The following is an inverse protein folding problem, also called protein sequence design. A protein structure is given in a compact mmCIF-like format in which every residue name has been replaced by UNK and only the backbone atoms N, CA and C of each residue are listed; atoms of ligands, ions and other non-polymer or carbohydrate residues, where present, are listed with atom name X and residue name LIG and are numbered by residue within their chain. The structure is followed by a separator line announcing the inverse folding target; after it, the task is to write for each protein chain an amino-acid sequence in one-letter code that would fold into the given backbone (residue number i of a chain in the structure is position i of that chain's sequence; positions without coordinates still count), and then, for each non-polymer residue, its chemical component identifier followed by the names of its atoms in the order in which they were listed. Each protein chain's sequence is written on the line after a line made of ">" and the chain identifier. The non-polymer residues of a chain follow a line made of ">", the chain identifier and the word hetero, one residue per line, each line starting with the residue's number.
data_IF_800298994383
#
_entry.id   IF_800298994383
#
_cell.length_a   1.000
_cell.length_b   1.000
_cell.length_c   1.000
_cell.angle_alpha   90.00
_cell.angle_beta   90.00
_cell.angle_gamma   90.00
#
_symmetry.space_group_name_H-M   'P 1'
#
loop_
_entity.id
_entity.type
_entity.pdbx_description
1 polymer ?
#
# COMPACT_ATOMS: atom_id res chain seq x y z
N UNK A 1 -6.15 16.28 -1.44
CA UNK A 1 -6.40 15.34 -0.27
C UNK A 1 -7.72 16.20 0.27
N UNK A 2 -7.84 17.57 0.96
CA UNK A 2 -9.09 17.85 1.57
C UNK A 2 -10.49 18.01 0.44
N UNK A 3 -9.61 18.71 -0.62
CA UNK A 3 -11.15 18.83 -1.91
C UNK A 3 -11.09 16.75 -2.10
N UNK A 4 -10.43 16.03 -2.20
CA UNK A 4 -10.77 14.50 -2.50
C UNK A 4 -12.06 13.95 -1.30
N UNK A 5 -11.51 14.49 0.11
CA UNK A 5 -12.41 14.35 0.87
C UNK A 5 -14.23 14.98 1.33
N UNK A 6 -13.46 16.12 0.40
CA UNK A 6 -14.88 16.96 0.40
C UNK A 6 -15.71 16.34 -0.71
N UNK A 7 -15.13 15.75 -1.79
CA UNK A 7 -15.69 15.74 -3.02
C UNK A 7 -16.15 13.86 -2.41
N UNK A 8 -15.52 13.32 -1.88
CA UNK A 8 -16.03 12.09 -1.36
C UNK A 8 -17.45 11.64 -0.12
N UNK A 9 -17.77 13.04 1.03
CA UNK A 9 -18.28 13.71 1.33
C UNK A 9 -19.39 13.51 0.84
N UNK A 10 -19.65 14.91 -0.18
CA UNK A 10 -20.40 14.53 -1.21
C UNK A 10 -21.44 14.29 -1.87
N UNK A 11 -20.53 13.47 -2.40
CA UNK A 11 -21.39 11.98 -3.08
C UNK A 11 -21.72 11.11 -1.99
N UNK A 12 -21.16 11.00 -1.02
CA UNK A 12 -21.65 10.04 -0.01
C UNK A 12 -23.24 10.77 0.45
N UNK A 13 -23.37 12.16 0.67
CA UNK A 13 -24.56 13.16 0.86
C UNK A 13 -25.23 13.07 -0.16
N UNK A 14 -25.30 12.47 -1.42
CA UNK A 14 -26.45 13.05 -2.49
C UNK A 14 -26.69 11.51 -2.56
N UNK A 15 -26.19 11.00 -1.39
CA UNK A 15 -27.05 9.14 -2.12
C UNK A 15 -28.31 9.13 -1.13
N UNK A 16 -28.00 9.92 0.14
CA UNK A 16 -29.19 10.13 0.88
C UNK A 16 -30.41 11.45 0.81
N UNK A 17 -29.84 12.27 0.12
CA UNK A 17 -30.78 13.87 -0.54
C UNK A 17 -31.73 12.88 -1.26
N UNK A 18 -30.74 12.04 -2.53
CA UNK A 18 -31.91 11.75 -3.47
C UNK A 18 -32.44 10.26 -3.41
N UNK A 19 -32.44 10.20 -1.97
CA UNK A 19 -33.08 8.34 -1.84
C UNK A 19 -32.71 7.25 -2.38
N UNK A 20 -31.06 7.60 -3.22
CA UNK A 20 -30.73 6.29 -3.74
C UNK A 20 -30.22 5.09 -3.05
N UNK A 21 -30.04 5.63 -2.00
CA UNK A 21 -29.00 4.48 -0.57
C UNK A 21 -29.61 4.85 0.60
N UNK A 22 -29.99 3.91 1.62
CA UNK A 22 -30.19 4.40 3.32
C UNK A 22 -29.07 4.09 3.14
N UNK A 23 -28.52 4.58 5.33
CA UNK A 23 -27.81 5.06 5.46
C UNK A 23 -27.02 3.49 6.18
N UNK A 24 -27.46 2.39 5.97
CA UNK A 24 -26.60 1.29 6.52
C UNK A 24 -25.61 0.62 5.34
N UNK A 25 -25.37 1.04 3.79
CA UNK A 25 -24.47 0.90 3.04
C UNK A 25 -23.50 1.40 3.40
N UNK A 26 -22.77 2.56 4.41
CA UNK A 26 -21.85 2.94 4.64
C UNK A 26 -21.33 2.72 6.13
N UNK A 27 -21.84 1.72 6.59
CA UNK A 27 -21.24 1.12 8.00
C UNK A 27 -20.18 -0.13 7.42
N UNK A 28 -20.50 -0.76 6.14
CA UNK A 28 -19.70 -1.87 5.48
C UNK A 28 -17.95 -0.67 5.97
N UNK A 29 -18.11 0.05 5.31
CA UNK A 29 -16.45 1.03 4.85
C UNK A 29 -16.33 1.27 6.62
N UNK A 30 -17.09 1.40 7.75
CA UNK A 30 -16.35 1.23 8.95
C UNK A 30 -15.55 0.08 9.51
N UNK A 31 -16.20 -1.24 8.73
CA UNK A 31 -15.85 -2.53 8.99
C UNK A 31 -14.38 -2.74 7.73
N UNK A 32 -13.92 -1.82 7.26
CA UNK A 32 -12.53 -1.73 6.33
C UNK A 32 -11.66 -1.83 7.10
N UNK A 33 -11.93 -1.15 8.59
CA UNK A 33 -10.75 -0.45 9.35
C UNK A 33 -9.94 -1.53 9.77
N UNK A 34 -10.92 -3.23 9.70
CA UNK A 34 -10.55 -3.95 10.81
C UNK A 34 -9.45 -4.97 10.45
N UNK A 35 -10.09 -5.21 8.61
CA UNK A 35 -9.36 -6.42 8.05
C UNK A 35 -9.41 -6.58 6.59
N UNK A 36 -10.28 -5.91 5.90
CA UNK A 36 -10.00 -5.84 4.25
C UNK A 36 -10.35 -4.88 4.09
N UNK A 37 -9.38 -4.08 2.94
CA UNK A 37 -9.06 -2.29 2.60
C UNK A 37 -10.49 -2.61 1.25
N UNK A 38 -10.79 -3.56 0.43
CA UNK A 38 -11.92 -3.73 -0.53
C UNK A 38 -12.89 -4.29 -0.42
N UNK A 39 -13.44 -4.78 0.79
CA UNK A 39 -14.41 -5.31 1.10
C UNK A 39 -16.07 -4.14 0.31
N UNK A 40 -16.16 -3.29 1.16
CA UNK A 40 -16.91 -2.05 0.35
C UNK A 40 -16.84 -2.35 -1.26
N UNK A 41 -15.55 -2.06 -2.17
CA UNK A 41 -16.01 -2.33 -3.43
C UNK A 41 -16.34 -3.02 -4.24
N UNK A 42 -15.74 -4.67 -3.44
CA UNK A 42 -16.17 -6.20 -3.75
C UNK A 42 -17.19 -6.35 -3.99
N UNK A 43 -18.12 -5.78 -2.36
CA UNK A 43 -19.53 -6.40 -2.05
C UNK A 43 -20.18 -5.29 -2.80
N UNK A 44 -20.10 -3.72 -3.38
CA UNK A 44 -21.12 -2.90 -4.25
C UNK A 44 -20.54 -3.94 -6.00
N UNK A 45 -19.56 -4.59 -6.40
CA UNK A 45 -19.40 -4.67 -7.92
C UNK A 45 -19.67 -5.97 -7.60
N UNK A 46 -20.21 -6.89 -6.78
CA UNK A 46 -21.00 -8.13 -6.87
C UNK A 46 -22.38 -8.01 -6.68
N UNK A 47 -23.38 -6.90 -6.25
CA UNK A 47 -24.41 -6.30 -6.43
C UNK A 47 -24.38 -5.84 -7.68
N UNK A 48 -23.96 -4.82 -8.27
CA UNK A 48 -24.26 -4.32 -9.50
C UNK A 48 -24.14 -5.26 -11.12
N UNK A 49 -23.14 -6.23 -10.45
CA UNK A 49 -23.16 -7.49 -11.64
C UNK A 49 -24.20 -8.33 -11.64
N UNK A 50 -24.68 -8.70 -10.44
CA UNK A 50 -26.07 -9.69 -10.30
C UNK A 50 -26.97 -9.22 -10.59
N UNK A 51 -27.18 -8.06 -10.58
CA UNK A 51 -28.73 -7.10 -10.67
C UNK A 51 -28.82 -7.16 -12.11
N UNK A 52 -27.92 -6.18 -12.48
CA UNK A 52 -27.65 -6.08 -14.36
C UNK A 52 -27.66 -7.61 -15.06
N UNK A 53 -26.88 -8.26 -14.63
CA UNK A 53 -27.50 -9.94 -14.88
C UNK A 53 -29.21 -10.54 -14.69
N UNK A 54 -29.60 -10.11 -13.67
CA UNK A 54 -31.79 -10.24 -13.21
C UNK A 54 -32.29 -9.65 -14.10
N UNK A 55 -31.93 -8.13 -14.14
CA UNK A 55 -32.54 -7.39 -15.17
C UNK A 55 -32.56 -7.63 -16.42
N UNK A 56 -31.20 -7.94 -17.19
CA UNK A 56 -31.29 -8.37 -18.93
C UNK A 56 -32.41 -9.57 -18.38
N UNK A 57 -32.62 -10.72 -17.69
CA UNK A 57 -33.23 -11.76 -17.71
C UNK A 57 -34.50 -11.42 -17.47
N UNK A 58 -35.00 -10.98 -16.77
CA UNK A 58 -36.45 -10.04 -16.41
C UNK A 58 -37.28 -9.29 -18.07
N UNK A 59 -36.25 -8.92 -18.48
CA UNK A 59 -36.65 -7.75 -19.85
C UNK A 59 -36.25 -8.99 -21.16
N UNK A 60 -35.98 -10.39 -20.88
CA UNK A 60 -36.19 -11.35 -21.65
C UNK A 60 -37.52 -11.71 -21.80
N UNK A 61 -37.54 -12.53 -20.50
CA UNK A 61 -38.75 -13.19 -19.82
C UNK A 61 -39.94 -12.32 -20.46
N UNK A 62 -39.58 -11.01 -20.24
CA UNK A 62 -41.39 -10.11 -20.45
C UNK A 62 -41.25 -10.02 -22.02
N UNK A 63 -40.18 -10.46 -22.47
CA UNK A 63 -40.69 -10.51 -24.14
C UNK A 63 -40.78 -11.24 -25.09
N UNK A 64 -41.37 -12.76 -23.99
CA UNK A 64 -41.64 -14.08 -24.43
C UNK A 64 -42.85 -14.00 -24.63
N UNK A 65 -43.70 -14.48 -25.48
CA UNK A 65 -44.99 -14.98 -25.78
C UNK A 65 -45.17 -16.56 -25.95
N UNK A 66 -46.09 -17.38 -24.94
CA UNK A 66 -47.40 -16.88 -23.70
C UNK A 66 -45.78 -16.25 -22.47
N UNK A 67 -45.94 -15.30 -21.65
CA UNK A 67 -45.13 -14.77 -20.83
C UNK A 67 -45.36 -15.64 -19.58
N UNK A 68 -43.66 -15.90 -19.11
CA UNK A 68 -43.94 -17.04 -17.73
C UNK A 68 -43.73 -15.88 -16.28
N UNK A 69 -45.17 -15.78 -15.76
CA UNK A 69 -45.47 -15.10 -14.34
C UNK A 69 -44.32 -15.74 -13.42
N UNK A 70 -44.07 -17.23 -13.66
CA UNK A 70 -43.44 -17.43 -12.07
C UNK A 70 -41.96 -17.09 -11.84
N UNK A 71 -41.59 -17.23 -13.45
CA UNK A 71 -39.88 -16.45 -13.49
C UNK A 71 -39.87 -15.15 -12.94
N UNK A 72 -40.77 -14.40 -13.53
CA UNK A 72 -41.09 -12.78 -13.64
C UNK A 72 -41.18 -12.61 -12.18
N UNK A 73 -41.64 -13.52 -11.34
CA UNK A 73 -42.02 -13.37 -9.44
C UNK A 73 -40.72 -13.56 -9.48
N UNK A 74 -39.50 -14.85 -9.43
CA UNK A 74 -38.71 -15.08 -8.80
C UNK A 74 -37.75 -14.05 -8.99
N UNK A 75 -37.22 -13.83 -10.59
CA UNK A 75 -36.57 -12.45 -10.77
C UNK A 75 -36.49 -11.32 -9.73
N UNK A 76 -38.07 -10.99 -9.46
CA UNK A 76 -38.35 -9.66 -9.02
C UNK A 76 -37.95 -9.82 -7.55
N UNK A 77 -38.30 -10.82 -7.34
CA UNK A 77 -38.01 -11.18 -5.82
C UNK A 77 -36.40 -11.37 -5.45
N UNK A 78 -35.42 -12.29 -5.90
CA UNK A 78 -33.91 -12.05 -6.20
C UNK A 78 -33.69 -10.34 -6.12
N UNK A 79 -34.17 -9.54 -7.11
CA UNK A 79 -33.93 -8.39 -7.32
C UNK A 79 -33.86 -7.49 -6.07
N UNK A 80 -35.11 -7.72 -5.84
CA UNK A 80 -35.72 -7.10 -4.44
C UNK A 80 -34.91 -7.26 -2.94
N UNK A 81 -34.79 -8.26 -2.84
CA UNK A 81 -33.58 -9.16 -2.25
C UNK A 81 -32.46 -8.77 -2.24
N UNK A 82 -31.55 -8.73 -3.45
CA UNK A 82 -30.57 -7.75 -3.07
C UNK A 82 -30.55 -6.66 -3.15
N UNK A 83 -30.96 -5.83 -3.90
CA UNK A 83 -31.38 -4.14 -3.75
C UNK A 83 -31.31 -4.08 -2.25
N UNK A 84 -32.53 -4.50 -1.64
CA UNK A 84 -32.60 -4.57 -0.13
C UNK A 84 -31.22 -4.75 0.83
N UNK A 85 -30.18 -5.46 0.61
CA UNK A 85 -29.45 -5.41 0.81
C UNK A 85 -28.30 -4.43 0.91
N UNK A 86 -28.36 -3.75 -0.06
CA UNK A 86 -27.33 -2.26 -0.10
C UNK A 86 -28.36 -1.28 0.38
N UNK A 87 -30.26 -1.15 0.56
CA UNK A 87 -30.17 0.12 0.61
C UNK A 87 -30.71 0.46 -0.25
N UNK A 88 -31.16 -0.60 -1.29
CA UNK A 88 -31.36 0.49 -2.75
C UNK A 88 -33.21 0.60 -2.55
N UNK A 89 -33.78 1.64 -1.86
CA UNK A 89 -34.88 1.66 -2.00
C UNK A 89 -36.30 1.53 -3.03
N UNK A 90 -35.47 2.66 -3.83
CA UNK A 90 -36.67 2.70 -5.04
C UNK A 90 -36.04 1.67 -6.43
N UNK A 91 -35.13 0.85 -5.95
CA UNK A 91 -35.42 -0.28 -7.09
C UNK A 91 -36.50 -1.93 -6.16
N UNK A 92 -36.18 -1.66 -4.66
CA UNK A 92 -37.11 -2.57 -3.94
C UNK A 92 -38.28 -2.27 -4.21
N UNK A 93 -38.69 -0.87 -4.14
CA UNK A 93 -40.18 -0.54 -3.89
C UNK A 93 -40.39 -0.59 -5.52
N UNK A 94 -40.28 -0.54 -6.52
CA UNK A 94 -40.45 -1.15 -7.86
C UNK A 94 -40.43 -2.18 -8.28
N UNK A 95 -39.95 -2.93 -7.59
CA UNK A 95 -40.03 -4.54 -7.00
C UNK A 95 -40.71 -5.14 -6.79
N UNK A 96 -41.17 -4.86 -5.61
CA UNK A 96 -42.12 -5.28 -4.92
C UNK A 96 -43.70 -4.88 -5.98
N UNK A 97 -44.06 -4.00 -6.23
CA UNK A 97 -44.78 -3.18 -6.88
C UNK A 97 -45.34 -3.92 -8.48
N UNK A 98 -43.58 -4.60 -8.78
CA UNK A 98 -43.82 -5.29 -10.43
C UNK A 98 -44.64 -6.91 -9.95
N UNK A 99 -43.72 -7.06 -8.37
CA UNK A 99 -44.80 -8.40 -8.16
C UNK A 99 -46.08 -8.22 -7.99
N UNK A 100 -46.28 -7.84 -7.13
CA UNK A 100 -47.95 -7.67 -6.86
C UNK A 100 -48.45 -7.52 -8.47
N UNK A 101 -48.04 -6.55 -9.35
CA UNK A 101 -48.65 -6.50 -10.75
C UNK A 101 -48.31 -8.00 -11.46
N UNK A 102 -47.40 -9.03 -11.60
CA UNK A 102 -47.61 -10.40 -12.14
C UNK A 102 -48.67 -11.09 -11.47
N UNK A 103 -48.75 -10.79 -9.99
CA UNK A 103 -50.04 -11.78 -9.33
C UNK A 103 -51.12 -11.99 -10.07
N UNK A 104 -51.21 -10.36 -10.26
CA UNK A 104 -52.73 -9.72 -10.81
C UNK A 104 -52.42 -10.06 -12.44
N UNK A 105 -51.71 -10.90 -12.99
CA UNK A 105 -51.59 -10.77 -14.63
C UNK A 105 -51.26 -9.70 -15.28
N UNK A 106 -51.08 -8.42 -14.96
CA UNK A 106 -51.17 -7.82 -15.30
C UNK A 106 -49.74 -7.39 -15.88
N UNK A 107 -49.60 -7.55 -17.53
CA UNK A 107 -48.46 -7.34 -18.23
C UNK A 107 -48.18 -6.11 -18.44
N UNK A 108 -48.80 -5.11 -18.32
CA UNK A 108 -48.68 -3.60 -19.63
C UNK A 108 -48.42 -2.64 -18.03
N UNK A 109 -48.68 -2.98 -17.19
CA UNK A 109 -48.53 -1.96 -15.92
C UNK A 109 -47.44 -2.89 -14.99
N UNK A 110 -46.82 -4.09 -15.27
CA UNK A 110 -45.66 -4.90 -14.63
C UNK A 110 -44.50 -3.85 -16.03
N UNK A 111 -44.41 -3.98 -16.70
CA UNK A 111 -43.79 -3.40 -18.07
C UNK A 111 -43.21 -2.06 -17.51
N UNK A 112 -44.42 -1.28 -17.42
CA UNK A 112 -44.06 0.31 -16.51
C UNK A 112 -43.48 0.51 -15.38
N UNK A 113 -43.97 -0.44 -14.43
CA UNK A 113 -42.59 -0.67 -13.41
C UNK A 113 -41.54 -1.28 -13.55
N UNK A 114 -41.13 -2.06 -14.24
CA UNK A 114 -39.91 -2.21 -14.71
C UNK A 114 -39.19 -1.22 -15.24
N UNK A 115 -39.77 -0.76 -16.63
CA UNK A 115 -38.85 0.38 -16.80
C UNK A 115 -38.48 1.38 -16.14
N UNK A 116 -39.11 1.84 -14.56
CA UNK A 116 -39.13 2.70 -13.85
C UNK A 116 -37.62 1.96 -12.75
N UNK A 117 -37.96 0.48 -12.77
CA UNK A 117 -37.21 0.49 -11.96
C UNK A 117 -35.36 0.21 -12.79
N UNK A 118 -35.53 0.24 -14.36
CA UNK A 118 -34.05 -0.35 -14.67
C UNK A 118 -33.70 1.57 -14.83
N UNK A 119 -34.57 2.66 -14.88
CA UNK A 119 -34.08 3.95 -14.36
C UNK A 119 -33.36 3.77 -13.37
N UNK A 120 -34.31 3.53 -12.28
CA UNK A 120 -33.51 3.81 -10.44
C UNK A 120 -32.47 3.16 -10.82
N UNK A 121 -32.09 1.77 -10.85
CA UNK A 121 -31.11 0.91 -11.27
C UNK A 121 -29.77 1.74 -11.74
N UNK A 122 -30.08 2.03 -13.01
CA UNK A 122 -29.04 2.94 -13.80
C UNK A 122 -28.52 4.12 -12.85
N UNK A 123 -29.18 4.89 -12.17
CA UNK A 123 -28.76 5.98 -11.62
C UNK A 123 -28.34 5.64 -10.83
N UNK A 124 -28.39 4.83 -9.81
CA UNK A 124 -27.77 3.78 -8.65
C UNK A 124 -26.33 3.43 -9.01
N UNK A 125 -26.49 2.39 -10.45
CA UNK A 125 -24.98 2.26 -10.77
C UNK A 125 -24.19 2.74 -11.42
N UNK A 126 -24.71 4.23 -12.15
CA UNK A 126 -23.28 4.90 -12.37
C UNK A 126 -22.89 5.66 -11.31
N UNK A 127 -24.29 6.15 -10.26
CA UNK A 127 -23.51 6.86 -9.08
C UNK A 127 -22.55 6.34 -8.23
N UNK A 128 -22.77 4.65 -8.00
CA UNK A 128 -21.75 3.95 -7.46
C UNK A 128 -20.70 3.92 -8.10
N UNK A 129 -20.49 3.96 -8.86
CA UNK A 129 -19.62 3.61 -10.10
C UNK A 129 -19.00 4.72 -9.78
N UNK A 130 -18.91 6.24 -9.76
CA UNK A 130 -18.28 7.14 -10.02
C UNK A 130 -17.73 7.46 -8.63
N UNK A 131 -18.66 7.19 -7.33
CA UNK A 131 -17.91 6.75 -5.85
C UNK A 131 -16.72 5.87 -5.59
N UNK A 132 -16.92 4.65 -6.29
CA UNK A 132 -16.29 3.78 -6.14
C UNK A 132 -14.70 3.99 -6.85
N UNK A 133 -14.25 5.06 -8.21
CA UNK A 133 -13.36 5.58 -9.11
C UNK A 133 -13.27 6.52 -7.57
N UNK A 134 -13.91 7.68 -7.25
CA UNK A 134 -13.05 8.42 -6.58
C UNK A 134 -12.14 8.04 -5.23
N UNK A 135 -12.97 7.46 -4.24
CA UNK A 135 -12.76 6.08 -3.19
C UNK A 135 -11.52 5.30 -3.91
N UNK A 136 -10.99 4.55 -4.82
CA UNK A 136 -9.88 3.87 -4.70
C UNK A 136 -8.65 4.96 -5.43
N UNK A 137 -8.65 5.95 -5.02
CA UNK A 137 -8.05 7.22 -5.75
C UNK A 137 -7.23 7.89 -4.33
N UNK A 138 -8.81 7.70 -3.32
CA UNK A 138 -8.29 8.14 -2.05
C UNK A 138 -7.65 7.43 -1.33
N UNK A 139 -7.96 5.97 -1.28
CA UNK A 139 -6.83 4.63 -0.83
C UNK A 139 -5.70 4.59 -1.50
N UNK A 140 -5.61 4.73 -2.52
CA UNK A 140 -4.22 4.73 -3.14
C UNK A 140 -3.70 6.01 -2.88
N UNK A 141 -3.80 7.35 -2.36
CA UNK A 141 -3.27 8.16 -1.70
C UNK A 141 -2.62 8.18 -0.09
N UNK A 142 -3.60 7.56 0.73
CA UNK A 142 -3.62 7.78 2.02
C UNK A 142 -2.54 6.33 2.35
N UNK A 143 -2.52 5.30 1.18
CA UNK A 143 -1.45 4.46 1.35
C UNK A 143 0.13 4.94 1.20
N UNK A 144 -0.19 5.38 0.19
CA UNK A 144 1.39 5.97 -0.12
C UNK A 144 1.41 7.07 0.68
N UNK A 145 0.47 7.83 1.22
CA UNK A 145 0.99 8.92 2.25
C UNK A 145 1.53 8.42 3.53
N UNK A 146 1.06 6.99 3.79
CA UNK A 146 1.81 6.14 4.87
C UNK A 146 2.92 5.51 4.79
N UNK A 147 3.17 4.99 3.53
CA UNK A 147 4.62 4.76 2.89
C UNK A 147 5.47 5.47 2.97
N UNK A 148 5.30 7.39 2.76
CA UNK A 148 6.23 8.11 2.60
C UNK A 148 6.62 8.79 4.17
N UNK A 149 5.53 8.73 5.38
CA UNK A 149 6.15 8.74 6.39
C UNK A 149 6.31 7.91 6.87
N UNK A 150 6.61 6.34 6.67
CA UNK A 150 7.23 5.63 7.02
C UNK A 150 8.84 5.39 6.91
N UNK A 151 9.17 5.87 5.38
CA UNK A 151 10.39 5.90 4.78
C UNK A 151 11.11 7.38 5.50
N UNK A 152 10.99 8.25 5.87
CA UNK A 152 10.71 9.50 6.66
C UNK A 152 11.05 9.60 7.84
N UNK A 153 9.94 8.70 8.64
CA UNK A 153 10.91 8.16 10.01
C UNK A 153 11.82 6.90 9.90
N UNK A 154 12.11 6.05 9.15
CA UNK A 154 13.16 5.57 9.08
C UNK A 154 14.23 6.04 8.66
N UNK A 155 14.11 7.05 7.75
CA UNK A 155 15.63 8.02 7.52
C UNK A 155 15.83 8.74 8.50
N UNK A 156 15.02 9.53 9.20
CA UNK A 156 15.18 10.27 10.11
C UNK A 156 16.22 9.43 11.59
N UNK A 157 15.76 7.90 12.20
CA UNK A 157 16.30 7.28 12.69
C UNK A 157 17.59 6.80 12.66
N UNK A 158 18.11 7.27 11.50
CA UNK A 158 19.39 6.51 10.92
C UNK A 158 20.20 7.63 11.87
N UNK A 159 19.83 9.12 11.47
CA UNK A 159 20.83 10.06 12.06
C UNK A 159 20.21 10.37 13.72
N UNK A 160 19.08 10.33 14.15
CA UNK A 160 18.82 9.95 15.61
C UNK A 160 19.36 9.00 16.05
N UNK A 161 19.88 8.15 15.81
CA UNK A 161 20.81 6.92 16.37
C UNK A 161 22.12 7.17 16.19
N UNK A 162 22.59 8.15 15.27
CA UNK A 162 23.81 8.84 14.89
C UNK A 162 24.64 7.48 14.05
N UNK A 163 23.85 6.53 13.63
CA UNK A 163 24.54 5.43 12.80
C UNK A 163 25.00 6.10 10.98
N UNK A 164 24.20 7.28 10.90
CA UNK A 164 24.84 7.95 9.68
C UNK A 164 24.58 9.39 9.93
N UNK A 165 25.84 10.34 9.39
CA UNK A 165 26.13 11.52 9.55
C UNK A 165 25.75 12.20 8.26
N UNK A 166 25.83 13.58 8.63
CA UNK A 166 26.25 15.03 7.43
C UNK A 166 26.16 14.51 5.82
N UNK A 167 27.21 13.72 5.64
CA UNK A 167 28.26 12.66 4.59
C UNK A 167 26.90 12.08 3.98
N UNK A 168 25.72 11.32 4.52
CA UNK A 168 24.84 10.93 4.00
C UNK A 168 24.14 11.55 3.15
N UNK A 169 23.83 12.66 4.17
CA UNK A 169 23.18 13.90 3.72
C UNK A 169 23.62 14.50 2.08
N UNK A 170 24.86 14.32 1.82
CA UNK A 170 25.69 15.03 0.58
C UNK A 170 25.57 13.93 -0.36
N UNK A 171 25.51 12.49 0.23
CA UNK A 171 25.70 11.48 -0.81
C UNK A 171 24.17 11.58 -1.65
N UNK A 172 22.85 11.72 -0.86
CA UNK A 172 21.76 11.72 -1.20
C UNK A 172 21.30 13.33 -2.31
N UNK A 173 22.25 14.09 -1.98
CA UNK A 173 21.81 15.64 -2.66
C UNK A 173 22.77 15.38 -4.29
N UNK A 174 23.46 14.06 -4.36
CA UNK A 174 24.18 13.91 -5.78
C UNK A 174 23.25 12.92 -6.70
N UNK A 175 22.16 12.46 -5.85
CA UNK A 175 21.25 11.84 -6.96
C UNK A 175 20.19 12.85 -7.41
N UNK A 176 20.18 12.37 -8.97
CA UNK A 176 18.63 13.27 -9.68
C UNK A 176 18.34 12.61 -10.63
N UNK A 177 17.51 13.38 -11.20
CA UNK A 177 16.36 12.79 -12.52
C UNK A 177 17.57 11.73 -13.68
N UNK A 178 18.84 12.41 -13.64
CA UNK A 178 19.17 11.89 -14.56
C UNK A 178 20.40 10.72 -14.31
N UNK A 179 20.21 10.85 -12.93
CA UNK A 179 20.92 9.49 -12.12
C UNK A 179 20.17 8.53 -11.03
N UNK A 180 19.48 8.37 -11.26
CA UNK A 180 18.61 7.75 -10.25
C UNK A 180 18.94 6.36 -9.72
N UNK A 181 18.67 6.46 -8.13
CA UNK A 181 19.58 5.12 -7.67
C UNK A 181 21.00 5.27 -7.20
N UNK A 182 21.34 6.64 -7.55
CA UNK A 182 22.83 6.54 -7.54
C UNK A 182 23.12 6.20 -5.89
N UNK A 183 22.37 6.68 -4.82
CA UNK A 183 22.30 6.48 -3.09
C UNK A 183 22.51 5.05 -3.21
N UNK A 184 21.74 4.41 -3.84
CA UNK A 184 21.43 2.67 -3.31
C UNK A 184 23.02 1.91 -4.27
N UNK A 185 23.25 2.82 -5.20
CA UNK A 185 24.94 2.09 -5.61
C UNK A 185 25.63 2.00 -5.44
N UNK A 186 25.80 3.38 -4.57
CA UNK A 186 27.07 3.88 -3.95
C UNK A 186 26.77 3.05 -2.23
N UNK A 187 25.64 3.02 -1.96
CA UNK A 187 26.41 1.96 -0.61
C UNK A 187 26.06 1.00 -1.04
N UNK A 188 25.38 -0.03 -1.91
CA UNK A 188 25.46 -1.70 -2.42
C UNK A 188 26.93 -1.78 -2.36
N UNK A 189 27.53 -1.29 -3.12
CA UNK A 189 29.06 -1.11 -3.84
C UNK A 189 29.66 -0.91 -2.25
N UNK A 190 29.38 -0.13 -1.19
CA UNK A 190 30.40 -0.32 0.02
C UNK A 190 29.99 -1.03 0.66
N UNK A 191 28.99 -1.91 0.90
CA UNK A 191 28.61 -2.90 1.89
C UNK A 191 29.14 -3.88 1.07
N UNK A 192 29.27 -4.23 0.00
CA UNK A 192 30.10 -5.33 -0.22
C UNK A 192 31.66 -5.58 -0.43
N UNK A 193 32.04 -4.03 -0.58
CA UNK A 193 33.40 -3.94 -0.48
C UNK A 193 34.01 -3.85 1.21
N UNK A 194 33.23 -3.36 1.83
CA UNK A 194 33.50 -3.33 3.13
C UNK A 194 33.55 -5.04 3.71
N UNK A 195 32.28 -5.53 3.68
CA UNK A 195 32.32 -7.29 4.03
C UNK A 195 33.73 -7.59 3.58
N UNK A 196 33.69 -7.82 2.38
CA UNK A 196 35.44 -8.50 1.77
C UNK A 196 36.66 -7.64 2.64
N UNK A 197 36.84 -6.60 3.27
CA UNK A 197 37.41 -5.69 3.97
C UNK A 197 37.81 -6.55 5.24
N UNK A 198 36.67 -6.42 6.09
CA UNK A 198 36.45 -6.94 7.03
C UNK A 198 36.70 -8.49 7.45
N UNK A 199 36.36 -9.60 6.70
CA UNK A 199 37.28 -10.64 6.46
C UNK A 199 38.06 -10.52 6.07
N UNK A 200 39.01 -10.15 5.09
CA UNK A 200 40.76 -9.88 5.18
C UNK A 200 40.84 -9.56 6.69
N UNK A 201 40.25 -8.45 7.49
CA UNK A 201 40.72 -7.95 8.89
C UNK A 201 41.17 -9.16 9.74
N UNK A 202 39.67 -9.80 9.58
CA UNK A 202 39.86 -10.74 10.65
C UNK A 202 40.82 -11.92 10.48
N UNK A 203 41.08 -12.28 9.11
CA UNK A 203 42.02 -13.66 8.52
C UNK A 203 43.44 -13.00 9.27
N UNK A 204 43.92 -11.52 8.79
CA UNK A 204 45.13 -11.05 9.26
C UNK A 204 45.06 -10.86 10.88
N UNK A 205 43.89 -10.84 12.07
CA UNK A 205 44.06 -10.71 13.25
C UNK A 205 44.42 -12.42 13.32
N UNK A 206 43.69 -12.95 13.03
CA UNK A 206 44.14 -14.40 13.63
C UNK A 206 45.67 -15.26 13.24
N UNK A 207 46.60 -14.39 12.49
CA UNK A 207 47.88 -14.86 12.17
C UNK A 207 49.12 -14.67 13.30
N UNK A 208 49.67 -15.42 13.08
CA UNK A 208 51.04 -15.33 14.71
C UNK A 208 52.21 -15.18 13.48
N UNK A 209 53.33 -14.37 13.69
CA UNK A 209 53.02 -13.22 14.72
C UNK A 209 52.14 -12.27 13.30
N UNK A 210 50.61 -11.48 14.08
CA UNK A 210 50.33 -10.22 13.80
C UNK A 210 51.01 -9.61 12.60
N UNK A 211 50.66 -9.12 11.25
CA UNK A 211 51.28 -7.95 10.99
C UNK A 211 50.43 -6.42 11.06
N UNK A 212 50.77 -5.80 11.82
CA UNK A 212 50.01 -4.36 12.46
C UNK A 212 50.31 -3.71 11.41
N UNK A 213 51.16 -3.91 10.41
CA UNK A 213 51.28 -2.51 9.13
C UNK A 213 50.10 -3.22 7.90
N UNK A 214 50.04 -4.23 8.11
CA UNK A 214 49.34 -5.07 7.09
C UNK A 214 47.47 -4.50 7.72
N UNK A 215 47.36 -4.45 8.75
CA UNK A 215 46.07 -4.42 9.97
C UNK A 215 45.81 -2.66 9.43
N UNK A 216 46.80 -1.97 9.77
CA UNK A 216 46.87 -0.62 9.83
C UNK A 216 46.24 -0.17 8.27
N UNK A 217 46.74 -0.87 7.18
CA UNK A 217 46.29 -0.15 5.34
C UNK A 217 44.88 -0.66 5.29
N UNK A 218 44.02 -2.08 5.90
CA UNK A 218 42.99 -2.39 6.05
C UNK A 218 41.50 -1.68 6.31
N UNK A 219 42.51 -0.97 8.00
CA UNK A 219 41.22 0.02 8.55
C UNK A 219 41.51 1.30 8.34
N UNK A 220 42.59 2.13 7.15
CA UNK A 220 42.33 3.14 6.67
C UNK A 220 41.83 2.86 5.31
N UNK A 221 41.97 2.13 4.48
CA UNK A 221 40.74 1.65 3.43
C UNK A 221 39.37 2.12 3.81
N UNK A 222 38.80 0.95 4.93
CA UNK A 222 37.69 0.83 5.34
C UNK A 222 37.12 2.17 6.20
N UNK A 223 38.29 2.79 7.25
CA UNK A 223 37.95 4.76 7.20
C UNK A 223 37.34 5.41 6.36
N UNK A 224 38.02 5.45 5.32
CA UNK A 224 38.08 6.48 4.13
C UNK A 224 36.71 5.89 3.82
N UNK A 225 36.24 4.48 3.59
CA UNK A 225 34.97 4.45 2.47
C UNK A 225 34.00 4.46 3.48
N UNK A 226 34.09 4.22 4.40
CA UNK A 226 33.25 4.43 5.19
C UNK A 226 32.62 5.81 6.14
N UNK A 227 33.23 6.73 6.08
CA UNK A 227 33.07 7.98 6.01
C UNK A 227 32.78 8.36 4.48
N UNK A 228 33.08 8.01 3.48
CA UNK A 228 32.71 8.69 2.31
C UNK A 228 30.78 8.35 2.06
N UNK A 229 30.50 7.56 2.63
CA UNK A 229 29.02 7.44 2.95
C UNK A 229 28.59 7.46 4.12
N UNK A 230 29.25 8.13 4.89
CA UNK A 230 28.60 8.99 6.53
C UNK A 230 28.49 7.74 7.34
N UNK A 231 28.95 6.34 7.04
CA UNK A 231 28.66 5.50 8.09
C UNK A 231 28.70 5.87 9.20
N UNK A 232 28.64 6.71 10.06
CA UNK A 232 29.21 7.21 11.24
C UNK A 232 29.54 6.23 12.58
N UNK A 233 28.96 5.62 13.09
CA UNK A 233 28.98 4.24 13.82
C UNK A 233 30.25 3.49 13.68
N UNK A 234 30.07 2.61 12.33
CA UNK A 234 31.30 1.74 11.66
C UNK A 234 32.65 2.79 11.37
N UNK A 235 32.51 3.88 10.75
CA UNK A 235 33.83 5.20 11.01
C UNK A 235 34.52 5.15 12.65
N UNK A 236 33.05 5.31 13.71
CA UNK A 236 33.99 5.21 15.00
C UNK A 236 34.69 3.83 15.42
N UNK A 237 33.85 2.85 15.18
CA UNK A 237 34.85 1.47 15.59
C UNK A 237 35.82 1.43 14.67
N UNK A 238 35.84 1.58 13.88
CA UNK A 238 37.44 1.76 12.88
C UNK A 238 38.30 2.03 13.38
N UNK A 239 38.00 3.84 13.78
CA UNK A 239 39.25 4.49 14.77
C UNK A 239 39.45 3.47 15.92
N UNK A 240 38.71 3.49 16.51
CA UNK A 240 39.17 2.46 17.81
C UNK A 240 40.27 1.21 17.19
N UNK A 241 39.45 0.85 16.51
CA UNK A 241 40.06 -0.46 16.64
C UNK A 241 41.42 -0.14 15.76
N UNK A 242 41.77 0.38 14.82
CA UNK A 242 42.88 1.54 14.55
C UNK A 242 43.70 1.83 15.34
N UNK A 243 43.57 2.46 16.42
CA UNK A 243 44.42 2.82 17.71
C UNK A 243 44.75 2.04 18.36
N UNK A 244 43.91 0.67 18.70
CA UNK A 244 44.64 -0.27 19.26
C UNK A 244 45.70 -1.12 18.76
N UNK A 245 45.53 -1.15 17.05
CA UNK A 245 46.14 -1.83 16.60
C UNK A 245 47.61 -1.05 16.76
N UNK A 246 47.88 0.15 16.66
CA UNK A 246 48.72 1.11 16.39
C UNK A 246 49.74 1.10 17.83
N UNK A 247 48.70 0.93 18.83
CA UNK A 247 49.60 0.80 20.41
C UNK A 247 50.01 -0.81 20.32
N UNK A 248 49.93 -1.54 19.41
CA UNK A 248 50.38 -3.18 19.33
C UNK A 248 49.10 -3.57 20.68
N UNK A 249 48.31 -3.53 20.52
CA UNK A 249 47.38 -4.51 21.69
C UNK A 249 46.41 -4.80 21.24
N UNK A 250 46.67 -6.22 20.58
CA UNK A 250 46.05 -7.17 19.84
C UNK A 250 44.55 -7.58 20.38
N UNK A 251 44.59 -7.74 21.93
CA UNK A 251 43.00 -8.02 22.25
C UNK A 251 42.11 -6.90 22.31
N UNK A 252 42.88 -5.46 22.64
CA UNK A 252 42.06 -4.59 22.66
C UNK A 252 41.33 -4.19 21.00
N UNK A 253 41.89 -4.22 20.13
CA UNK A 253 41.89 -4.18 18.32
C UNK A 253 40.48 -5.29 18.12
N UNK A 254 40.78 -6.53 18.31
CA UNK A 254 40.01 -7.57 18.55
C UNK A 254 38.51 -7.46 19.09
N UNK A 255 38.62 -6.75 20.06
CA UNK A 255 37.44 -6.15 21.40
C UNK A 255 36.49 -5.18 19.98
N UNK A 256 37.47 -4.26 19.66
CA UNK A 256 36.99 -3.17 19.00
C UNK A 256 36.02 -3.72 17.53
N UNK A 257 37.38 -4.52 17.26
CA UNK A 257 36.46 -4.71 15.52
C UNK A 257 35.69 -6.14 15.44
N UNK A 258 35.14 -7.01 17.28
CA UNK A 258 33.91 -7.03 17.16
C UNK A 258 32.51 -6.61 16.92
N UNK A 259 33.14 -5.34 17.56
CA UNK A 259 32.14 -4.14 17.77
C UNK A 259 31.98 -3.36 16.37
N UNK A 260 32.99 -2.98 16.06
CA UNK A 260 32.65 -2.61 14.22
C UNK A 260 31.69 -3.80 13.98
N UNK A 261 32.22 -5.30 13.44
CA UNK A 261 31.41 -6.05 12.35
C UNK A 261 29.84 -6.19 13.15
N UNK A 262 29.41 -5.81 14.04
CA UNK A 262 28.07 -5.67 14.79
C UNK A 262 27.21 -4.68 14.10
N UNK A 263 28.35 -3.40 14.38
CA UNK A 263 27.70 -1.78 13.68
C UNK A 263 27.79 -1.38 12.10
N UNK A 264 28.82 -3.17 11.31
CA UNK A 264 28.13 -2.89 9.91
C UNK A 264 27.38 -3.75 9.83
N UNK A 265 26.97 -4.63 10.57
CA UNK A 265 26.06 -5.66 10.36
C UNK A 265 24.54 -4.81 10.34
N UNK A 266 24.31 -4.10 11.60
CA UNK A 266 23.39 -3.34 11.65
C UNK A 266 23.20 -1.89 10.66
N UNK A 267 24.33 -1.57 9.92
CA UNK A 267 24.03 -0.82 9.20
C UNK A 267 23.32 -1.10 7.92
N UNK A 268 24.16 -2.23 6.81
CA UNK A 268 23.71 -3.38 6.53
C UNK A 268 22.00 -3.48 6.18
N UNK A 269 21.23 -4.41 7.46
CA UNK A 269 19.88 -4.43 7.33
C UNK A 269 18.95 -3.13 7.58
N UNK A 270 19.65 -2.13 8.51
CA UNK A 270 19.02 -0.83 7.99
C UNK A 270 18.79 -0.22 6.78
N UNK A 271 19.81 -0.06 6.49
CA UNK A 271 19.98 0.19 4.61
C UNK A 271 19.05 -0.43 3.46
N UNK A 272 19.05 -1.37 3.84
CA UNK A 272 18.62 -2.69 2.69
C UNK A 272 16.74 -2.34 3.23
N UNK A 273 16.42 -2.73 4.43
CA UNK A 273 14.92 -2.18 4.24
C UNK A 273 15.06 -0.80 4.05
N UNK A 274 15.85 0.32 4.35
CA UNK A 274 15.01 1.33 3.42
C UNK A 274 15.03 1.78 2.25
N UNK A 275 15.95 0.62 1.53
CA UNK A 275 15.75 0.89 0.20
C UNK A 275 14.92 -0.31 -0.43
N UNK A 276 14.29 -1.11 0.22
CA UNK A 276 13.25 -1.88 -0.23
C UNK A 276 11.93 -0.96 -0.03
N UNK A 277 11.57 -0.35 1.17
CA UNK A 277 10.30 0.63 1.05
C UNK A 277 10.43 1.62 0.14
N UNK A 278 11.94 2.35 0.12
CA UNK A 278 12.06 3.35 -1.19
C UNK A 278 11.48 2.40 -2.63
N UNK A 279 11.75 1.34 -3.08
CA UNK A 279 11.29 0.90 -4.23
C UNK A 279 9.98 0.58 -4.00
N UNK A 280 9.18 0.32 -3.06
CA UNK A 280 7.69 0.43 -2.62
C UNK A 280 7.28 1.93 -3.26
N UNK A 281 7.79 2.84 -3.23
CA UNK A 281 7.38 4.27 -3.62
C UNK A 281 7.11 4.34 -5.10
N UNK A 282 8.91 3.81 -5.42
CA UNK A 282 9.14 4.06 -6.88
C UNK A 282 8.65 3.35 -7.98
N UNK A 283 7.47 2.12 -7.61
CA UNK A 283 7.42 1.03 -9.00
C UNK A 283 5.96 1.14 -9.20
N UNK A 284 5.71 2.75 -9.51
CA UNK A 284 4.05 3.29 -9.63
C UNK A 284 4.25 4.14 -11.04
#
# INVERSE_FOLDING_TARGET
>A
MEALRQQISAMRQSFFDEDILDTHIFQLEQVEHISDPSLFEDFVNVYLRDSTKTLAIIEEEMANNPVNYMDLDKYFHQLKSSSNCIGANKVVNEAKKAIELCKEENLEAAKASFEKMKVEHTTLKTKLQAYLEVDSISLIHKTMEALRQQIAKMRQSFFDEEILDKYFLQLEQLEDISNPGFVKDVVTLYLRDSTKTLATIEDEMAKSPVDFMNLDKCFHQLKGSSASIGANKVLNEVNKAREHCKEGNLEAAQASFAQLKMEHTTLQAKLLAYFELMAKLGSD
#
